data_IF_927687860818
#
_entry.id   IF_927687860818
#
_cell.length_a   1.000
_cell.length_b   1.000
_cell.length_c   1.000
_cell.angle_alpha   90.00
_cell.angle_beta   90.00
_cell.angle_gamma   90.00
#
_symmetry.space_group_name_H-M   'P 1'
#
loop_
_entity.id
_entity.type
_entity.pdbx_description
1 polymer ?
#
# COMPACT_ATOMS: atom_id res chain seq x y z
N UNK A 1 -7.02 -19.83 11.09
CA UNK A 1 -7.75 -18.72 11.73
C UNK A 1 -7.76 -17.81 10.68
N UNK A 2 -8.59 -17.89 9.79
CA UNK A 2 -9.18 -16.85 8.65
C UNK A 2 -9.38 -15.38 9.43
N UNK A 3 -8.52 -14.76 10.24
CA UNK A 3 -8.49 -13.73 11.00
C UNK A 3 -7.78 -12.34 10.61
N UNK A 4 -8.15 -11.59 10.28
CA UNK A 4 -7.43 -10.29 10.32
C UNK A 4 -7.35 -9.34 9.09
N UNK A 5 -8.28 -10.24 7.68
CA UNK A 5 -8.49 -9.43 6.36
C UNK A 5 -9.50 -8.29 6.75
N UNK A 6 -10.60 -8.76 7.18
CA UNK A 6 -11.32 -7.35 7.74
C UNK A 6 -11.71 -7.15 8.69
N UNK A 7 -10.55 -7.05 9.66
CA UNK A 7 -10.49 -5.88 11.10
C UNK A 7 -9.61 -4.81 10.81
N UNK A 8 -9.03 -4.70 9.70
CA UNK A 8 -9.42 -3.34 9.12
C UNK A 8 -10.40 -2.25 8.59
N UNK A 9 -11.55 -2.73 7.99
CA UNK A 9 -12.38 -2.30 7.75
C UNK A 9 -13.23 -1.13 8.31
N UNK A 10 -12.97 -1.81 9.47
CA UNK A 10 -13.88 -0.96 10.75
C UNK A 10 -12.65 0.06 11.22
N UNK A 11 -11.65 -0.04 11.62
CA UNK A 11 -10.71 1.29 11.68
C UNK A 11 -10.74 2.50 10.25
N UNK A 12 -10.98 2.04 9.17
CA UNK A 12 -10.85 2.76 7.72
C UNK A 12 -11.94 3.45 7.84
N UNK A 13 -12.73 2.92 7.95
CA UNK A 13 -14.57 3.54 7.89
C UNK A 13 -14.27 4.62 8.79
N UNK A 14 -14.12 4.04 10.42
CA UNK A 14 -13.84 4.95 11.60
C UNK A 14 -13.14 6.09 10.95
N UNK A 15 -11.71 6.03 10.64
CA UNK A 15 -10.80 7.19 9.46
C UNK A 15 -11.29 7.85 9.04
N UNK A 16 -12.44 7.53 7.54
CA UNK A 16 -13.15 8.38 7.33
C UNK A 16 -14.46 9.44 7.35
N UNK A 17 -14.74 8.41 8.58
CA UNK A 17 -15.98 9.67 9.71
C UNK A 17 -15.54 10.34 10.12
N UNK A 18 -13.92 9.96 10.83
CA UNK A 18 -13.25 11.25 11.37
C UNK A 18 -13.04 12.29 10.86
N UNK A 19 -12.87 12.01 9.71
CA UNK A 19 -12.16 13.12 8.47
C UNK A 19 -12.94 14.48 8.07
N UNK A 20 -14.33 13.85 7.47
CA UNK A 20 -15.04 14.66 7.21
C UNK A 20 -15.85 15.75 7.99
N UNK A 21 -16.04 15.49 9.26
CA UNK A 21 -16.07 16.58 9.95
C UNK A 21 -18.25 16.37 10.13
N UNK A 22 -18.93 15.53 9.53
CA UNK A 22 -20.41 15.73 9.48
C UNK A 22 -20.59 14.04 9.79
N UNK A 23 -22.10 14.16 9.81
CA UNK A 23 -22.28 12.47 9.87
C UNK A 23 -22.41 11.87 8.31
N UNK A 24 -22.00 10.69 7.70
CA UNK A 24 -21.94 10.06 6.26
C UNK A 24 -23.28 9.64 6.27
N UNK A 25 -23.88 9.75 4.64
CA UNK A 25 -24.17 8.59 4.68
C UNK A 25 -23.66 7.10 4.37
N UNK A 26 -24.03 6.26 3.82
CA UNK A 26 -23.82 5.04 3.24
C UNK A 26 -22.89 4.96 1.97
N UNK A 27 -23.12 5.57 1.06
CA UNK A 27 -22.60 5.99 -0.20
C UNK A 27 -21.50 6.78 -0.05
N UNK A 28 -21.03 7.79 1.01
CA UNK A 28 -20.37 8.68 1.23
C UNK A 28 -19.32 7.78 1.68
N UNK A 29 -19.65 6.92 2.94
CA UNK A 29 -18.65 5.93 3.49
C UNK A 29 -17.94 4.95 2.44
N UNK A 30 -18.55 4.52 1.68
CA UNK A 30 -17.95 3.69 0.49
C UNK A 30 -17.19 4.61 -0.66
N UNK A 31 -17.56 4.97 -1.01
CA UNK A 31 -17.06 6.52 -1.80
C UNK A 31 -15.52 6.53 -1.06
N UNK A 32 -15.19 6.86 -0.02
CA UNK A 32 -14.20 7.49 0.85
C UNK A 32 -13.63 6.63 1.02
N UNK A 33 -13.80 5.21 1.55
CA UNK A 33 -12.98 3.78 2.35
C UNK A 33 -12.50 3.21 0.43
N UNK A 34 -13.18 3.34 -0.84
CA UNK A 34 -12.86 3.02 -1.60
C UNK A 34 -11.27 3.99 -2.30
N UNK A 35 -11.72 5.55 -2.30
CA UNK A 35 -10.57 6.17 -2.75
C UNK A 35 -9.69 6.42 -1.84
N UNK A 36 -9.43 5.74 -0.20
CA UNK A 36 -8.54 5.29 0.45
C UNK A 36 -7.55 4.11 0.05
N UNK A 37 -8.52 3.01 -0.41
CA UNK A 37 -8.31 1.33 -0.46
C UNK A 37 -7.36 1.71 -2.07
N UNK A 38 -7.84 2.50 -3.06
CA UNK A 38 -6.87 2.80 -4.36
C UNK A 38 -5.72 3.25 -4.10
N UNK A 39 -5.63 4.41 -3.16
CA UNK A 39 -4.57 5.31 -3.10
C UNK A 39 -3.51 4.49 -2.61
N UNK A 40 -3.38 3.60 -1.33
CA UNK A 40 -2.78 2.77 -1.11
C UNK A 40 -2.49 1.37 -2.14
N UNK A 41 -3.06 1.15 -3.04
CA UNK A 41 -3.20 0.14 -3.68
C UNK A 41 -1.84 0.63 -5.12
N UNK A 42 -2.24 2.04 -5.26
CA UNK A 42 -1.10 2.99 -6.03
C UNK A 42 0.17 3.10 -5.70
N UNK A 43 0.31 3.37 -4.36
CA UNK A 43 1.30 3.70 -3.69
C UNK A 43 2.36 2.04 -3.12
N UNK A 44 1.52 1.20 -3.34
CA UNK A 44 2.03 -0.05 -3.24
C UNK A 44 2.45 -0.56 -4.17
N UNK A 45 2.21 -0.30 -5.42
CA UNK A 45 2.31 -0.73 -6.82
C UNK A 45 3.60 0.45 -7.38
N UNK A 46 3.84 0.98 -6.82
CA UNK A 46 5.23 2.03 -7.35
C UNK A 46 6.20 1.55 -6.39
N UNK A 47 5.96 1.21 -4.74
CA UNK A 47 7.27 0.36 -3.88
C UNK A 47 7.42 -0.67 -4.21
N UNK A 48 6.86 -1.76 -5.40
CA UNK A 48 7.54 -2.70 -5.71
C UNK A 48 8.76 -2.27 -6.87
N UNK A 49 8.59 -1.49 -7.45
CA UNK A 49 9.74 -0.90 -8.81
C UNK A 49 10.88 -0.17 -8.29
N UNK A 50 10.63 0.32 -6.35
CA UNK A 50 11.48 0.42 -5.77
C UNK A 50 12.51 -0.32 -4.96
N UNK A 51 12.81 -1.33 -5.54
CA UNK A 51 13.22 -2.88 -4.90
C UNK A 51 14.51 -4.04 -5.06
N UNK A 52 15.19 -3.44 -6.24
CA UNK A 52 16.52 -3.98 -6.48
C UNK A 52 17.61 -3.24 -7.09
N UNK A 53 17.99 -2.40 -6.69
CA UNK A 53 19.21 -1.97 -7.15
C UNK A 53 19.64 -1.45 -6.26
N UNK A 54 20.91 -1.81 -5.53
CA UNK A 54 22.21 -1.28 -4.90
C UNK A 54 22.50 -2.22 -3.56
N UNK A 55 22.60 -3.33 -3.25
CA UNK A 55 23.86 -3.61 -2.88
C UNK A 55 24.62 -4.91 -3.24
N UNK A 56 26.06 -4.25 -4.14
CA UNK A 56 26.54 -4.75 -4.67
C UNK A 56 28.21 -4.46 -5.21
N UNK A 57 28.89 -3.65 -4.78
CA UNK A 57 30.21 -3.50 -4.88
C UNK A 57 31.27 -4.48 -4.57
N UNK A 58 30.99 -5.02 -5.70
CA UNK A 58 32.48 -6.32 -5.63
C UNK A 58 32.60 -6.44 -6.84
N UNK A 59 33.85 -5.37 -7.79
CA UNK A 59 34.64 -5.63 -8.73
C UNK A 59 34.82 -7.05 -8.73
N UNK A 60 35.04 -7.98 -9.50
CA UNK A 60 35.77 -9.16 -9.46
C UNK A 60 35.39 -9.65 -10.81
N UNK A 61 36.91 -9.73 -11.63
CA UNK A 61 37.24 -9.16 -12.75
C UNK A 61 36.78 -10.54 -13.50
N UNK A 62 36.15 -11.07 -14.67
CA UNK A 62 36.43 -12.38 -15.46
C UNK A 62 37.83 -12.76 -15.91
N UNK A 63 38.78 -13.08 -15.47
CA UNK A 63 39.71 -14.04 -16.15
C UNK A 63 39.41 -14.85 -17.17
N UNK A 64 39.61 -14.30 -18.60
CA UNK A 64 39.65 -14.73 -19.76
C UNK A 64 40.72 -15.59 -19.87
N UNK A 65 40.83 -16.80 -20.43
CA UNK A 65 41.44 -17.94 -20.85
C UNK A 65 42.36 -17.64 -22.11
N UNK A 66 43.54 -17.49 -22.55
CA UNK A 66 44.24 -17.46 -23.32
C UNK A 66 45.39 -18.20 -23.02
#
# INVERSE_FOLDING_TARGET
>A
MDGCHNDILAPLILAVMVANGHPLTLDEIVDGVTEVINSQTELANVSENIGDVKHGRKMLSPRRKC
#
